data_IF_378647415929
#
_entry.id   IF_378647415929
#
_cell.length_a   1.000
_cell.length_b   1.000
_cell.length_c   1.000
_cell.angle_alpha   90.00
_cell.angle_beta   90.00
_cell.angle_gamma   90.00
#
_symmetry.space_group_name_H-M   'P 1'
#
loop_
_entity.id
_entity.type
_entity.pdbx_description
1 polymer ?
#
# COMPACT_ATOMS: atom_id res chain seq x y z
N UNK A 1 -13.45 2.00 1.93
CA UNK A 1 -13.35 2.93 2.31
C UNK A 1 -12.05 2.56 3.97
N UNK A 2 -12.66 1.34 4.22
CA UNK A 2 -12.12 1.15 5.41
C UNK A 2 -10.52 0.84 5.78
N UNK A 3 -10.15 0.26 4.51
CA UNK A 3 -8.66 0.47 4.52
C UNK A 3 -7.65 1.76 4.02
N UNK A 4 -8.07 2.54 3.70
CA UNK A 4 -8.43 4.47 3.14
C UNK A 4 -7.90 5.10 4.74
N UNK A 5 -9.18 4.68 5.78
CA UNK A 5 -8.86 4.80 6.73
C UNK A 5 -7.89 4.14 7.82
N UNK A 6 -7.49 3.58 7.57
CA UNK A 6 -6.56 1.97 8.41
C UNK A 6 -4.98 2.55 8.11
N UNK A 7 -5.03 2.66 6.80
CA UNK A 7 -3.48 3.47 6.30
C UNK A 7 -2.86 4.60 6.54
N UNK A 8 -3.94 5.60 6.54
CA UNK A 8 -4.25 7.46 6.92
C UNK A 8 -3.65 6.91 8.50
N UNK A 9 -4.41 6.21 9.03
CA UNK A 9 -4.17 6.20 10.90
C UNK A 9 -2.88 5.69 10.65
N UNK A 10 -2.43 4.87 10.57
CA UNK A 10 -1.10 4.26 10.56
C UNK A 10 0.09 4.96 9.81
N UNK A 11 -0.03 5.51 9.20
CA UNK A 11 1.31 6.59 8.39
C UNK A 11 0.97 7.74 9.53
N UNK A 12 -0.03 8.35 10.00
CA UNK A 12 0.18 9.48 10.91
C UNK A 12 0.76 8.99 12.32
N UNK A 13 0.57 7.79 12.63
CA UNK A 13 0.53 7.63 14.03
C UNK A 13 2.04 7.21 14.03
N UNK A 14 2.93 6.01 13.22
CA UNK A 14 3.91 5.60 12.42
C UNK A 14 5.07 6.98 12.50
N UNK A 15 4.73 8.18 11.82
CA UNK A 15 5.44 9.27 11.40
C UNK A 15 5.66 9.59 12.74
N UNK A 16 4.40 9.83 13.71
CA UNK A 16 4.73 10.61 15.22
C UNK A 16 5.60 9.65 16.19
N UNK A 17 5.77 8.54 15.84
CA UNK A 17 6.92 7.52 16.71
C UNK A 17 8.44 7.61 16.42
N UNK A 18 8.29 7.78 14.60
CA UNK A 18 9.68 8.16 14.31
C UNK A 18 10.40 9.64 14.70
N UNK A 19 9.25 10.29 15.18
CA UNK A 19 9.54 12.16 15.42
C UNK A 19 10.31 11.72 16.99
N UNK A 20 9.23 10.80 17.48
CA UNK A 20 9.67 10.83 19.08
C UNK A 20 10.95 9.66 19.69
N UNK A 21 10.99 8.84 18.72
CA UNK A 21 12.36 8.43 18.82
C UNK A 21 13.47 8.06 17.73
N UNK A 22 14.04 9.05 17.84
CA UNK A 22 15.35 9.59 17.22
C UNK A 22 15.79 8.86 17.15
N UNK A 23 16.27 7.81 17.93
CA UNK A 23 17.40 6.24 17.34
C UNK A 23 16.19 4.86 16.14
N UNK A 24 14.73 5.52 16.10
CA UNK A 24 14.01 4.26 15.50
C UNK A 24 14.07 4.60 13.86
N UNK A 25 15.20 4.55 12.65
CA UNK A 25 14.97 4.41 11.36
C UNK A 25 13.74 4.49 10.82
N UNK A 26 12.94 4.69 10.32
CA UNK A 26 11.52 3.83 9.52
C UNK A 26 11.75 2.25 8.70
N UNK A 27 13.03 1.47 8.42
CA UNK A 27 13.42 0.39 8.67
C UNK A 27 13.11 -0.35 9.42
N UNK A 28 13.72 0.14 10.77
CA UNK A 28 13.40 -0.86 11.68
C UNK A 28 12.19 -0.80 12.65
N UNK A 29 11.23 0.28 11.86
CA UNK A 29 10.08 0.42 12.14
C UNK A 29 9.35 -0.45 11.60
N UNK A 30 8.95 -0.53 10.57
CA UNK A 30 8.28 -1.40 9.06
C UNK A 30 8.86 -2.99 9.73
N UNK A 31 10.10 -3.51 10.22
CA UNK A 31 10.61 -4.44 10.87
C UNK A 31 9.42 -5.09 11.94
N UNK A 32 9.26 -3.95 13.04
CA UNK A 32 8.01 -4.29 14.29
C UNK A 32 6.95 -4.49 13.37
N UNK A 33 6.49 -3.37 12.66
CA UNK A 33 5.44 -3.56 12.51
C UNK A 33 5.33 -4.69 11.20
N UNK A 34 5.62 -5.62 10.71
CA UNK A 34 5.21 -6.85 9.97
C UNK A 34 5.35 -7.99 11.25
N UNK A 35 6.40 -7.87 11.64
CA UNK A 35 6.43 -9.11 12.55
C UNK A 35 5.00 -9.26 13.40
N UNK A 36 4.69 -8.19 14.36
CA UNK A 36 3.36 -8.10 14.97
C UNK A 36 1.99 -8.13 13.99
N UNK A 37 2.47 -7.73 12.95
CA UNK A 37 1.05 -7.85 12.07
C UNK A 37 1.17 -9.25 11.53
N UNK A 38 2.09 -9.74 11.33
CA UNK A 38 1.85 -11.38 11.04
C UNK A 38 1.10 -12.05 12.46
N UNK A 39 1.68 -11.83 13.54
CA UNK A 39 1.45 -12.64 14.83
C UNK A 39 0.26 -12.39 15.01
N UNK A 40 -0.55 -11.27 14.79
CA UNK A 40 -2.08 -10.77 15.16
C UNK A 40 -2.75 -11.74 13.68
N UNK A 41 -2.21 -11.19 12.52
CA UNK A 41 -3.25 -11.71 11.43
C UNK A 41 -3.28 -12.92 11.08
N UNK A 42 -2.26 -14.09 11.35
CA UNK A 42 -2.12 -15.33 10.97
C UNK A 42 -3.10 -16.74 12.46
N UNK A 43 -3.01 -16.22 13.03
CA UNK A 43 -4.80 -16.87 13.50
C UNK A 43 -5.94 -16.69 13.21
N UNK A 44 -6.05 -15.31 12.76
CA UNK A 44 -7.28 -14.94 12.21
C UNK A 44 -7.14 -15.91 10.69
N UNK A 45 -5.92 -15.47 9.80
CA UNK A 45 -6.32 -16.33 8.65
C UNK A 45 -6.78 -17.85 8.81
N UNK A 46 -6.22 -18.40 9.67
CA UNK A 46 -6.10 -19.56 9.92
C UNK A 46 -7.82 -19.86 10.78
N UNK A 47 -8.36 -19.21 11.35
CA UNK A 47 -9.89 -19.24 11.58
C UNK A 47 -10.52 -19.34 11.18
N UNK A 48 -10.58 -17.86 10.24
CA UNK A 48 -11.78 -17.60 8.69
C UNK A 48 -11.55 -18.41 7.77
N UNK A 49 -10.05 -18.50 7.23
CA UNK A 49 -9.69 -19.23 5.80
C UNK A 49 -8.96 -20.67 5.92
N UNK A 50 -8.85 -21.09 7.27
CA UNK A 50 -7.87 -22.15 7.02
C UNK A 50 -8.93 -23.29 6.10
N UNK A 51 -10.21 -23.62 6.47
CA UNK A 51 -10.77 -25.21 6.06
C UNK A 51 -10.40 -24.58 4.48
N UNK A 52 -10.50 -23.58 3.92
CA UNK A 52 -10.52 -23.30 2.29
C UNK A 52 -8.72 -23.50 1.54
N UNK A 53 -8.34 -23.63 2.45
CA UNK A 53 -6.76 -23.87 1.94
C UNK A 53 -6.09 -25.09 0.85
N UNK A 54 -6.84 -26.01 1.43
CA UNK A 54 -6.23 -27.61 0.65
C UNK A 54 -7.07 -27.35 -0.39
N UNK A 55 -8.62 -26.77 -0.64
CA UNK A 55 -9.25 -26.87 -1.60
C UNK A 55 -8.64 -25.71 -2.58
N UNK A 56 -8.24 -24.42 -2.15
CA UNK A 56 -7.95 -23.32 -2.76
C UNK A 56 -6.28 -23.81 -3.23
N UNK A 57 -5.61 -24.14 -2.78
CA UNK A 57 -4.64 -24.90 -3.34
C UNK A 57 -4.96 -26.01 -4.91
N UNK A 58 -5.13 -26.94 -4.19
CA UNK A 58 -5.79 -27.66 -5.81
C UNK A 58 -6.40 -27.51 -6.49
N UNK A 59 -7.04 -26.15 -6.41
CA UNK A 59 -7.59 -25.22 -7.92
C UNK A 59 -6.43 -24.65 -8.30
N UNK A 60 -5.60 -23.76 -7.67
CA UNK A 60 -4.58 -23.24 -7.59
C UNK A 60 -3.62 -23.64 -8.88
N UNK A 61 -3.14 -25.35 -8.28
CA UNK A 61 -2.70 -26.00 -9.13
C UNK A 61 -3.42 -26.22 -10.05
N UNK A 62 -4.75 -26.88 -10.48
CA UNK A 62 -5.47 -27.32 -11.89
C UNK A 62 -5.28 -26.05 -12.68
N UNK A 63 -4.78 -24.45 -12.51
CA UNK A 63 -4.83 -23.49 -13.42
C UNK A 63 -3.42 -23.51 -13.71
N UNK A 64 -2.39 -23.57 -12.95
CA UNK A 64 -1.47 -23.38 -13.47
C UNK A 64 -0.84 -24.50 -13.78
N UNK A 65 -1.30 -25.98 -13.54
CA UNK A 65 -0.22 -27.27 -13.40
C UNK A 65 0.57 -27.47 -13.51
N UNK A 66 1.73 -26.51 -12.92
CA UNK A 66 3.28 -27.24 -11.79
C UNK A 66 3.25 -26.04 -10.74
N UNK A 67 3.38 -26.84 -9.78
CA UNK A 67 3.57 -26.53 -8.21
C UNK A 67 4.67 -25.42 -8.18
N UNK A 68 5.72 -25.82 -9.15
CA UNK A 68 7.03 -25.26 -9.15
C UNK A 68 6.53 -23.32 -9.25
N UNK A 69 6.30 -23.34 -10.42
CA UNK A 69 5.74 -22.30 -10.77
C UNK A 69 4.61 -21.38 -10.01
N UNK A 70 3.94 -22.19 -8.92
CA UNK A 70 2.81 -21.68 -8.36
C UNK A 70 3.79 -20.83 -7.10
N UNK A 71 4.51 -21.93 -6.51
CA UNK A 71 5.14 -21.32 -5.34
C UNK A 71 6.43 -19.70 -5.59
N UNK A 72 7.20 -20.20 -6.84
CA UNK A 72 7.94 -19.70 -7.34
C UNK A 72 6.91 -17.57 -7.48
N UNK A 73 5.91 -17.76 -8.11
CA UNK A 73 5.07 -16.75 -8.39
C UNK A 73 4.64 -16.14 -6.61
N UNK A 74 3.95 -17.44 -5.98
CA UNK A 74 3.52 -16.77 -4.62
C UNK A 74 4.87 -16.09 -3.77
N UNK A 75 6.32 -16.61 -3.79
CA UNK A 75 7.80 -15.86 -3.32
C UNK A 75 7.41 -15.01 -3.83
N UNK A 76 7.40 -14.73 -4.95
CA UNK A 76 8.14 -13.68 -5.94
C UNK A 76 7.21 -12.07 -5.36
N UNK A 77 5.91 -12.45 -5.05
CA UNK A 77 4.81 -11.56 -5.01
C UNK A 77 4.81 -11.14 -3.66
N UNK A 78 5.32 -12.07 -2.47
CA UNK A 78 5.68 -12.01 -1.19
C UNK A 78 6.85 -10.78 -0.88
N UNK A 79 8.02 -11.03 -1.97
CA UNK A 79 9.27 -10.48 -1.68
C UNK A 79 8.99 -9.15 -2.12
N UNK A 80 7.93 -8.96 -3.42
CA UNK A 80 7.83 -7.62 -3.96
C UNK A 80 6.68 -6.60 -3.17
N UNK A 81 6.02 -7.32 -2.75
CA UNK A 81 5.08 -7.12 -1.47
C UNK A 81 5.99 -5.96 -0.24
N UNK A 82 7.05 -6.92 0.19
CA UNK A 82 7.52 -6.78 1.69
C UNK A 82 8.99 -5.54 1.01
N UNK A 83 9.18 -5.79 -0.13
CA UNK A 83 10.47 -4.19 -0.50
C UNK A 83 9.53 -3.36 -1.08
N UNK A 84 7.84 -3.26 -1.35
CA UNK A 84 7.01 -2.23 -1.92
C UNK A 84 7.09 -1.43 -0.29
N UNK A 85 6.70 -2.60 0.78
CA UNK A 85 6.53 -1.53 2.19
C UNK A 85 7.58 -0.77 3.09
N UNK A 86 8.84 -1.62 2.49
CA UNK A 86 9.96 -1.28 3.01
C UNK A 86 10.11 0.20 2.70
N UNK A 87 10.57 0.22 1.03
CA UNK A 87 10.58 1.50 0.47
C UNK A 87 9.43 2.09 1.19
N UNK A 88 8.37 2.41 1.26
CA UNK A 88 7.49 2.85 1.34
C UNK A 88 7.31 3.38 3.37
N UNK A 89 8.15 3.02 4.04
CA UNK A 89 8.69 3.39 5.60
C UNK A 89 9.33 4.50 5.04
N UNK A 90 10.84 4.26 4.66
CA UNK A 90 11.96 5.12 4.62
C UNK A 90 10.94 6.19 3.80
N UNK A 91 10.04 5.97 2.73
CA UNK A 91 9.92 7.78 2.21
C UNK A 91 8.98 8.31 3.16
N UNK A 92 8.13 7.32 3.59
CA UNK A 92 7.49 8.17 5.31
C UNK A 92 8.31 8.39 6.26
N UNK A 93 9.56 8.52 6.66
CA UNK A 93 10.82 8.98 7.23
C UNK A 93 11.06 10.27 6.70
N UNK A 94 11.23 10.88 5.47
CA UNK A 94 11.77 11.60 4.79
C UNK A 94 10.71 12.94 4.72
N UNK A 95 9.71 12.13 4.16
CA UNK A 95 7.99 12.99 3.88
C UNK A 95 7.04 13.15 4.66
N UNK A 96 6.42 14.35 4.74
CA UNK A 96 5.12 14.68 5.12
C UNK A 96 4.01 13.40 5.11
N UNK A 97 3.05 12.91 6.40
CA UNK A 97 2.39 11.81 6.00
C UNK A 97 1.25 12.75 5.14
N UNK A 98 0.82 13.87 4.92
CA UNK A 98 0.21 14.18 3.77
C UNK A 98 0.48 14.05 2.25
N UNK A 99 2.19 14.20 2.26
CA UNK A 99 2.58 13.88 0.95
C UNK A 99 2.84 12.58 0.28
N UNK A 100 3.07 11.85 1.52
CA UNK A 100 2.77 9.83 1.22
C UNK A 100 1.90 9.84 0.93
N UNK A 101 0.46 10.42 1.52
CA UNK A 101 -1.13 9.97 0.98
C UNK A 101 -1.12 10.25 -0.26
N UNK A 102 -0.27 11.86 -0.91
CA UNK A 102 -0.68 11.91 -1.87
C UNK A 102 0.10 11.10 -3.20
N UNK A 103 1.14 10.63 -2.51
CA UNK A 103 2.37 9.69 -3.17
C UNK A 103 1.94 8.66 -3.39
N UNK A 104 0.72 8.11 -2.44
CA UNK A 104 0.56 6.69 -2.72
C UNK A 104 -1.25 6.77 -3.53
N UNK A 105 -1.48 7.98 -3.50
CA UNK A 105 -2.82 7.92 -5.05
C UNK A 105 -2.11 8.10 -6.04
N UNK A 106 -0.99 8.87 -6.61
CA UNK A 106 -0.71 8.38 -7.65
C UNK A 106 0.10 7.37 -8.39
N UNK A 107 0.65 6.78 -7.02
CA UNK A 107 0.84 5.17 -7.39
C UNK A 107 -0.07 4.34 -7.70
N UNK A 108 -1.13 4.27 -7.33
CA UNK A 108 -2.41 4.06 -7.63
C UNK A 108 -3.31 4.20 -9.14
N UNK A 109 -2.79 5.47 -9.70
CA UNK A 109 -2.79 5.89 -11.11
C UNK A 109 -2.24 5.48 -11.69
N UNK A 110 -1.00 5.00 -11.45
CA UNK A 110 0.15 4.23 -12.42
C UNK A 110 -0.42 2.68 -12.38
N UNK A 111 -0.35 2.11 -11.52
CA UNK A 111 -1.05 0.74 -11.80
C UNK A 111 -2.28 1.18 -12.27
N UNK A 112 -3.41 1.28 -11.93
CA UNK A 112 -4.63 1.25 -13.40
C UNK A 112 -4.16 1.45 -14.16
N UNK A 113 -3.23 2.52 -15.00
CA UNK A 113 -3.24 2.41 -16.42
C UNK A 113 -2.48 1.49 -16.97
N UNK A 114 -1.07 1.12 -16.11
CA UNK A 114 -0.32 0.14 -16.33
C UNK A 114 -1.10 -1.27 -16.64
N UNK A 115 -1.93 -1.60 -16.09
CA UNK A 115 -2.89 -2.80 -15.61
C UNK A 115 -3.61 -3.01 -17.21
N UNK A 116 -4.16 -1.78 -17.75
CA UNK A 116 -5.55 -1.61 -18.68
C UNK A 116 -4.41 -1.47 -20.15
N UNK A 117 -2.48 -1.00 -20.30
CA UNK A 117 -1.71 -1.37 -21.09
C UNK A 117 -1.59 -2.97 -21.16
N UNK A 118 -1.38 -3.36 -20.43
CA UNK A 118 -0.74 -4.68 -20.10
C UNK A 118 -1.97 -5.85 -20.22
N UNK A 119 -3.06 -5.71 -19.81
CA UNK A 119 -4.18 -6.70 -19.78
C UNK A 119 -4.75 -6.64 -21.20
N UNK A 120 -4.59 -5.26 -21.52
CA UNK A 120 -5.33 -5.05 -22.89
C UNK A 120 -7.25 -5.62 -22.54
N UNK A 121 -7.59 -5.51 -21.48
CA UNK A 121 -8.96 -5.77 -21.00
C UNK A 121 -10.03 -4.58 -21.58
N UNK A 122 -11.07 -5.12 -22.37
CA UNK A 122 -11.70 -4.08 -22.99
C UNK A 122 -12.78 -3.25 -21.81
N UNK A 123 -12.39 -2.13 -21.86
CA UNK A 123 -12.59 -0.95 -20.81
C UNK A 123 -14.04 -0.21 -22.02
N UNK A 124 -15.30 -0.25 -21.09
CA UNK A 124 -16.08 0.50 -22.08
C UNK A 124 -15.98 1.62 -22.08
N UNK A 125 -16.14 2.48 -23.02
CA UNK A 125 -16.04 4.19 -22.90
C UNK A 125 -16.31 4.80 -21.89
N UNK A 126 -17.49 4.46 -21.43
CA UNK A 126 -17.31 4.88 -19.75
C UNK A 126 -16.76 4.98 -19.13
N UNK A 127 -16.69 3.46 -18.90
CA UNK A 127 -15.77 3.52 -17.70
C UNK A 127 -14.19 3.88 -17.71
N UNK A 128 -13.94 3.62 -19.06
CA UNK A 128 -12.32 4.46 -19.20
C UNK A 128 -12.66 5.94 -18.95
N UNK A 129 -13.55 6.71 -19.37
CA UNK A 129 -13.98 8.63 -19.67
C UNK A 129 -14.27 8.69 -17.57
N UNK A 130 -14.47 7.75 -17.45
CA UNK A 130 -14.93 7.88 -15.74
C UNK A 130 -13.56 7.43 -14.47
N UNK A 131 -12.50 6.10 -15.72
CA UNK A 131 -11.76 6.53 -14.79
C UNK A 131 -10.29 7.59 -15.19
N UNK A 132 -10.47 8.44 -16.13
CA UNK A 132 -9.92 9.26 -16.84
C UNK A 132 -10.00 10.56 -15.84
N UNK A 133 -11.65 11.19 -15.35
CA UNK A 133 -11.94 12.17 -14.59
C UNK A 133 -11.76 11.45 -13.08
N UNK A 134 -11.55 10.15 -12.85
CA UNK A 134 -11.09 10.36 -11.59
C UNK A 134 -9.52 10.01 -11.40
N UNK A 135 -8.53 9.66 -11.91
CA UNK A 135 -7.26 9.45 -11.98
C UNK A 135 -6.99 11.44 -12.43
N UNK A 136 -7.65 11.98 -13.12
CA UNK A 136 -7.38 13.91 -13.35
C UNK A 136 -7.74 14.55 -11.93
N UNK A 137 -8.37 14.20 -11.41
CA UNK A 137 -9.37 14.55 -10.05
C UNK A 137 -8.54 14.57 -9.13
N UNK A 138 -7.55 13.59 -8.84
CA UNK A 138 -6.81 13.57 -7.94
C UNK A 138 -5.24 13.25 -8.10
N UNK A 139 -4.77 13.61 -9.63
CA UNK A 139 -3.82 14.23 -9.94
C UNK A 139 -3.95 16.19 -9.26
N UNK A 140 -5.33 16.81 -9.78
CA UNK A 140 -5.53 17.81 -9.78
C UNK A 140 -5.42 18.37 -8.29
N UNK A 141 -5.59 17.41 -7.44
CA UNK A 141 -5.62 17.41 -5.98
C UNK A 141 -4.72 17.10 -5.57
N UNK A 142 -3.67 16.13 -5.58
CA UNK A 142 -2.12 16.45 -5.51
C UNK A 142 -1.35 17.36 -5.85
N UNK A 143 -1.71 18.02 -6.58
CA UNK A 143 -0.75 19.44 -7.10
C UNK A 143 -1.29 20.58 -6.36
N UNK A 144 -2.63 20.80 -6.18
CA UNK A 144 -2.95 21.54 -5.17
C UNK A 144 -2.93 22.02 -3.78
N UNK A 145 -2.21 20.07 -3.67
CA UNK A 145 -2.51 20.17 -1.88
C UNK A 145 -0.70 20.17 -1.69
N UNK A 146 0.20 20.12 -2.86
CA UNK A 146 1.26 20.40 -2.95
C UNK A 146 1.80 22.30 -2.75
N UNK A 147 1.28 22.99 -3.27
CA UNK A 147 1.19 23.69 -3.55
C UNK A 147 0.82 25.43 -2.14
N UNK A 148 0.41 24.81 -1.67
CA UNK A 148 -0.24 25.38 -0.73
C UNK A 148 0.64 25.78 0.29
N UNK A 149 1.56 27.01 0.77
CA UNK A 149 2.73 26.94 1.57
C UNK A 149 2.52 26.70 3.14
N UNK A 150 3.25 26.37 3.73
CA UNK A 150 3.34 25.74 4.96
C UNK A 150 2.34 26.78 5.87
N UNK A 151 1.36 26.76 6.54
CA UNK A 151 0.84 27.81 7.61
C UNK A 151 2.15 27.05 8.40
N UNK A 152 2.92 27.48 9.12
CA UNK A 152 4.32 27.23 9.93
C UNK A 152 2.99 26.62 11.06
N UNK A 153 3.25 25.80 11.69
CA UNK A 153 2.81 25.37 12.98
C UNK A 153 3.74 26.11 14.46
N UNK A 154 3.54 27.55 14.06
CA UNK A 154 4.01 28.18 15.70
C UNK A 154 3.05 28.25 16.71
N UNK A 155 3.28 27.61 17.04
CA UNK A 155 3.19 27.24 19.13
C UNK A 155 3.44 26.21 19.43
N UNK A 156 4.12 26.00 20.17
CA UNK A 156 4.44 26.69 21.38
C UNK A 156 5.99 25.91 21.84
N UNK A 157 6.74 26.28 22.02
CA UNK A 157 8.04 26.03 23.12
C UNK A 157 7.61 27.10 24.09
N UNK A 158 7.17 25.99 25.50
CA UNK A 158 7.56 26.31 26.79
C UNK A 158 7.48 25.27 27.07
#
# INVERSE_FOLDING_TARGET
MISNVGFVLRNIFSKRSLQNFKEVDGLNMYGWITILSFIYLFPVAVFVEGSQWVAGYHKALGTIGNPNTFYLWVLISGIFYHLYNQSSYQALDDISPLTFSVGNTMKRVVVIVATVLVFRNPVRPLNALGSAIAIFGTFLYSQATVKKPKKEAVEKKD
#
